data_IF_836834283388
#
_entry.id   IF_836834283388
#
_cell.length_a   1.000
_cell.length_b   1.000
_cell.length_c   1.000
_cell.angle_alpha   90.00
_cell.angle_beta   90.00
_cell.angle_gamma   90.00
#
_symmetry.space_group_name_H-M   'P 1'
#
loop_
_entity.id
_entity.type
_entity.pdbx_description
1 polymer ?
#
# COMPACT_ATOMS: atom_id res chain seq x y z
N UNK A 1 44.45 15.54 13.93
CA UNK A 1 43.24 15.60 13.14
C UNK A 1 43.47 14.21 12.57
N UNK A 2 43.66 12.95 13.39
CA UNK A 2 43.02 11.87 13.04
C UNK A 2 41.82 10.87 13.18
N UNK A 3 41.57 11.47 14.75
CA UNK A 3 40.17 10.76 15.61
C UNK A 3 39.39 11.61 14.95
N UNK A 4 38.97 12.32 14.50
CA UNK A 4 37.52 12.92 14.17
C UNK A 4 37.40 12.18 12.93
N UNK A 5 38.46 12.01 11.87
CA UNK A 5 38.20 11.63 10.47
C UNK A 5 37.12 10.01 10.55
N UNK A 6 37.78 9.42 11.45
CA UNK A 6 37.38 8.07 11.86
C UNK A 6 36.31 7.94 12.18
N UNK A 7 35.46 8.73 13.11
CA UNK A 7 34.44 8.86 13.58
C UNK A 7 32.98 9.36 12.57
N UNK A 8 33.72 9.98 11.62
CA UNK A 8 32.67 10.42 10.10
C UNK A 8 32.72 9.70 9.42
N UNK A 9 33.22 8.44 8.86
CA UNK A 9 33.57 7.64 8.15
C UNK A 9 32.67 6.31 8.78
N UNK A 10 32.94 6.11 10.20
CA UNK A 10 31.85 4.90 10.88
C UNK A 10 30.34 5.66 10.63
N UNK A 11 29.88 7.00 10.97
CA UNK A 11 28.47 7.27 10.75
C UNK A 11 28.01 6.73 9.59
N UNK A 12 28.84 7.26 8.16
CA UNK A 12 28.36 6.90 6.82
C UNK A 12 28.24 5.89 6.49
N UNK A 13 28.69 4.92 7.47
CA UNK A 13 28.69 3.25 6.96
C UNK A 13 27.60 2.54 7.82
N UNK A 14 27.30 3.30 9.07
CA UNK A 14 25.94 2.73 9.58
C UNK A 14 24.67 3.51 9.17
N UNK A 15 25.16 4.90 8.71
CA UNK A 15 23.73 5.71 7.61
C UNK A 15 23.52 4.30 6.83
N UNK A 16 24.37 4.55 5.88
CA UNK A 16 24.13 3.68 4.22
C UNK A 16 23.51 2.24 5.12
N UNK A 17 23.74 1.46 6.20
CA UNK A 17 23.42 0.53 6.89
C UNK A 17 22.23 0.48 7.11
N UNK A 18 22.01 1.41 7.69
CA UNK A 18 20.42 1.64 8.28
C UNK A 18 19.71 2.00 6.94
N UNK A 19 20.09 2.49 6.28
CA UNK A 19 19.32 2.73 4.71
C UNK A 19 18.79 1.69 3.62
N UNK A 20 19.63 0.88 3.91
CA UNK A 20 19.96 -0.57 3.27
C UNK A 20 18.78 -1.58 4.14
N UNK A 21 18.84 -1.38 5.34
CA UNK A 21 17.66 -1.94 6.36
C UNK A 21 16.64 -1.45 6.06
N UNK A 22 16.57 -0.21 6.00
CA UNK A 22 14.63 0.18 5.56
C UNK A 22 14.70 -0.01 4.72
N UNK A 23 15.58 0.33 3.22
CA UNK A 23 14.94 0.09 1.81
C UNK A 23 14.46 -1.39 2.18
N UNK A 24 14.79 -2.71 2.75
CA UNK A 24 14.97 -3.91 2.69
C UNK A 24 13.34 -4.13 3.54
N UNK A 25 13.34 -3.35 4.89
CA UNK A 25 11.82 -3.34 5.58
C UNK A 25 10.48 -2.07 4.64
N UNK A 26 11.32 -2.15 3.48
CA UNK A 26 10.04 -0.85 2.88
C UNK A 26 9.30 -1.27 1.69
N UNK A 27 9.81 -2.26 1.45
CA UNK A 27 9.34 -3.68 0.10
C UNK A 27 8.66 -5.20 0.84
N UNK A 28 7.57 -5.28 0.39
CA UNK A 28 6.88 -6.28 0.72
C UNK A 28 7.00 -7.03 -0.12
N UNK A 29 8.08 -8.15 -0.32
CA UNK A 29 8.60 -8.95 -1.07
C UNK A 29 7.34 -9.97 -2.05
N UNK A 30 6.30 -11.15 -1.32
CA UNK A 30 5.44 -11.35 -1.06
C UNK A 30 4.73 -10.58 -1.83
N UNK A 31 4.43 -9.57 -1.73
CA UNK A 31 2.86 -9.41 -2.68
C UNK A 31 3.47 -7.88 -3.48
N UNK A 32 5.19 -7.75 -3.47
CA UNK A 32 5.37 -6.92 -4.32
C UNK A 32 5.15 -5.64 -4.39
N UNK A 33 4.79 -4.80 -3.48
CA UNK A 33 4.44 -3.34 -3.31
C UNK A 33 5.17 -3.15 -1.86
N UNK A 34 4.68 -2.19 -1.12
CA UNK A 34 5.29 -1.27 -0.20
C UNK A 34 4.47 -1.52 1.22
N UNK A 35 5.67 -1.55 2.08
CA UNK A 35 5.04 -2.01 3.41
C UNK A 35 4.67 -0.41 3.93
N UNK A 36 3.48 -0.72 4.65
CA UNK A 36 2.82 0.28 5.90
C UNK A 36 3.70 1.46 6.31
N UNK A 37 5.38 0.79 6.70
CA UNK A 37 5.89 1.94 7.12
C UNK A 37 6.60 2.62 6.26
N UNK A 38 7.06 2.24 4.97
CA UNK A 38 7.33 3.23 4.14
C UNK A 38 6.30 3.88 3.10
N UNK A 39 5.22 3.26 2.96
CA UNK A 39 4.34 4.70 3.08
C UNK A 39 3.55 5.41 3.54
N UNK A 40 3.71 5.27 5.05
CA UNK A 40 3.52 5.84 6.13
C UNK A 40 5.20 7.16 5.65
N UNK A 41 5.92 6.95 6.01
CA UNK A 41 7.51 7.86 5.86
C UNK A 41 7.66 8.56 4.40
N UNK A 42 6.75 7.86 2.83
CA UNK A 42 6.45 8.55 2.19
C UNK A 42 5.65 9.92 1.99
N UNK A 43 4.78 9.71 3.24
CA UNK A 43 3.30 10.58 3.21
C UNK A 43 3.72 11.55 4.05
N UNK A 44 4.94 11.63 4.89
CA UNK A 44 5.41 12.38 5.84
C UNK A 44 6.22 13.02 5.13
N UNK A 45 6.62 12.76 4.40
CA UNK A 45 7.82 14.03 3.07
C UNK A 45 6.88 14.75 2.16
N UNK A 46 5.33 14.51 2.00
CA UNK A 46 4.60 14.87 0.81
C UNK A 46 4.38 16.58 0.69
N UNK A 47 4.75 17.04 0.33
CA UNK A 47 4.29 18.72 -0.20
C UNK A 47 2.62 18.79 0.18
N UNK A 48 2.54 19.78 0.74
CA UNK A 48 0.92 20.36 0.76
C UNK A 48 -0.05 19.99 -0.34
N UNK A 49 -0.32 19.28 -0.54
CA UNK A 49 -1.83 19.28 -2.22
C UNK A 49 -2.66 18.23 -1.55
N UNK A 50 -3.41 17.96 -2.64
CA UNK A 50 -4.87 17.44 -2.68
C UNK A 50 -4.45 16.30 -3.37
N UNK A 51 -4.79 14.77 -2.93
CA UNK A 51 -4.12 13.45 -3.42
C UNK A 51 -6.00 12.70 -3.00
N UNK A 52 -5.31 11.68 -3.88
CA UNK A 52 -6.97 10.56 -3.75
C UNK A 52 -6.06 9.54 -3.50
N UNK A 53 -6.43 8.84 -2.11
CA UNK A 53 -6.42 7.66 -1.64
C UNK A 53 -7.57 6.71 -1.73
N UNK A 54 -7.15 5.12 -2.27
CA UNK A 54 -8.24 4.13 -2.02
C UNK A 54 -7.65 3.15 -0.57
N UNK A 55 -8.29 2.45 -0.04
CA UNK A 55 -8.33 1.81 0.65
C UNK A 55 -8.96 0.14 0.26
N UNK A 56 -8.59 -0.56 0.03
CA UNK A 56 -8.94 -2.14 -0.51
C UNK A 56 -8.86 -3.37 0.49
N UNK A 57 -9.74 -4.28 0.45
CA UNK A 57 -9.37 -5.31 1.58
C UNK A 57 -10.35 -6.51 0.90
N UNK A 58 -9.21 -7.42 -0.07
CA UNK A 58 -9.36 -8.51 -0.37
C UNK A 58 -10.39 -9.46 0.39
N UNK A 59 -11.24 -10.19 -0.63
CA UNK A 59 -11.89 -11.05 -0.10
C UNK A 59 -11.28 -12.46 0.31
N UNK A 60 -11.79 -13.19 1.56
CA UNK A 60 -11.40 -14.87 2.02
C UNK A 60 -9.89 -14.99 1.52
N UNK A 61 -9.17 -14.20 1.60
CA UNK A 61 -7.56 -14.06 1.93
C UNK A 61 -7.29 -15.64 2.34
N UNK A 62 -8.18 -15.79 3.92
CA UNK A 62 -7.75 -16.56 4.92
C UNK A 62 -7.89 -18.33 4.47
N UNK A 63 -8.81 -18.09 3.84
CA UNK A 63 -9.58 -19.09 3.46
C UNK A 63 -8.77 -19.91 1.92
N UNK A 64 -9.08 -18.95 1.07
CA UNK A 64 -7.59 -19.00 0.63
C UNK A 64 -6.07 -19.57 -0.03
N UNK A 65 -5.91 -19.29 1.40
CA UNK A 65 -4.89 -19.71 1.90
C UNK A 65 -4.33 -20.87 2.08
N UNK A 66 -5.35 -21.30 2.86
CA UNK A 66 -5.85 -22.81 3.23
C UNK A 66 -5.66 -23.68 2.36
N UNK A 67 -7.20 -23.31 1.18
CA UNK A 67 -7.22 -24.14 0.03
C UNK A 67 -5.55 -24.28 -0.64
N UNK A 68 -5.39 -23.15 -1.06
CA UNK A 68 -4.52 -23.07 -2.36
C UNK A 68 -2.69 -22.95 -1.94
N UNK A 69 -2.47 -22.84 -0.28
CA UNK A 69 -1.68 -22.20 -0.04
C UNK A 69 -1.02 -20.57 -0.09
N UNK A 70 -0.40 -20.02 0.70
CA UNK A 70 0.68 -18.60 0.59
C UNK A 70 1.09 -18.75 -0.73
N UNK A 71 1.65 -19.42 -1.31
CA UNK A 71 2.58 -18.99 -2.08
C UNK A 71 1.86 -18.50 -3.45
N UNK A 72 0.58 -19.36 -3.51
CA UNK A 72 -0.26 -19.50 -4.50
C UNK A 72 -1.08 -18.07 -4.94
N UNK A 73 -1.31 -17.92 -3.34
CA UNK A 73 -2.45 -16.39 -3.21
C UNK A 73 -1.16 -15.05 -3.34
N UNK A 74 -0.63 -14.95 -2.13
CA UNK A 74 1.05 -14.10 -2.73
C UNK A 74 1.20 -13.55 -4.27
N UNK A 75 1.11 -15.10 -5.28
CA UNK A 75 1.45 -14.69 -6.49
C UNK A 75 0.15 -13.84 -7.31
N UNK A 76 -0.87 -14.41 -6.92
CA UNK A 76 -2.23 -13.96 -7.64
C UNK A 76 -2.40 -12.22 -7.00
N UNK A 77 -2.14 -12.57 -5.88
CA UNK A 77 -2.25 -10.32 -5.42
C UNK A 77 -1.19 -10.03 -6.33
N UNK A 78 -0.55 -10.53 -6.71
CA UNK A 78 0.95 -9.67 -7.06
C UNK A 78 0.73 -9.27 -8.40
N UNK A 79 0.14 -10.14 -9.01
CA UNK A 79 -0.53 -10.34 -10.96
C UNK A 79 -1.57 -9.26 -10.64
N UNK A 80 -2.59 -9.50 -9.55
CA UNK A 80 -3.68 -8.56 -9.54
C UNK A 80 -3.08 -6.64 -9.37
N UNK A 81 -1.62 -6.39 -9.10
CA UNK A 81 -1.12 -5.27 -8.37
C UNK A 81 -0.11 -5.30 -9.65
N UNK A 82 0.01 -5.97 -10.89
CA UNK A 82 1.01 -5.59 -11.50
C UNK A 82 0.21 -5.02 -13.00
N UNK A 83 -0.93 -4.83 -12.57
CA UNK A 83 -1.69 -3.41 -13.65
C UNK A 83 -0.63 -2.33 -13.95
N UNK A 84 -0.53 -1.24 -15.15
CA UNK A 84 0.10 -0.38 -14.84
C UNK A 84 -0.19 1.05 -14.24
N UNK A 85 0.42 1.16 -13.09
CA UNK A 85 0.36 2.24 -12.26
C UNK A 85 1.29 3.72 -13.01
N UNK A 86 1.33 4.78 -12.34
CA UNK A 86 2.18 6.01 -12.61
C UNK A 86 2.69 5.47 -12.07
N UNK A 87 4.18 6.13 -12.36
CA UNK A 87 5.35 5.97 -10.66
C UNK A 87 5.42 6.62 -9.88
N UNK A 88 4.39 7.94 -10.18
CA UNK A 88 4.16 8.45 -8.64
C UNK A 88 2.83 7.92 -8.00
N UNK A 89 2.36 7.01 -8.15
CA UNK A 89 0.85 5.84 -7.37
C UNK A 89 2.06 5.15 -6.23
N UNK A 90 1.59 5.09 -5.31
CA UNK A 90 2.03 3.83 -4.56
C UNK A 90 1.11 3.00 -4.09
N UNK A 91 1.37 1.97 -4.35
CA UNK A 91 0.72 0.71 -3.66
C UNK A 91 1.43 0.42 -2.21
N UNK A 92 0.47 0.07 -1.07
CA UNK A 92 1.18 -0.46 -0.16
C UNK A 92 0.32 -1.34 0.58
N UNK A 93 0.74 -2.31 1.32
CA UNK A 93 0.29 -3.26 2.20
C UNK A 93 0.17 -2.94 3.80
N UNK A 94 -0.87 -2.82 4.43
CA UNK A 94 -1.39 -2.23 5.20
C UNK A 94 -1.73 -2.81 6.59
N UNK A 95 -2.47 -3.28 7.47
CA UNK A 95 -2.34 -3.43 9.02
C UNK A 95 -2.61 -5.12 8.91
N UNK A 96 -3.39 -5.69 8.13
CA UNK A 96 -3.68 -6.94 7.64
C UNK A 96 -3.24 -7.31 6.49
N UNK A 97 -2.94 -9.07 6.45
CA UNK A 97 -2.16 -9.45 5.65
C UNK A 97 -3.21 -8.94 3.90
N UNK A 98 -4.38 -8.49 4.33
CA UNK A 98 -5.06 -8.82 2.92
C UNK A 98 -5.83 -7.76 2.75
N UNK A 99 -5.38 -6.28 3.23
CA UNK A 99 -5.17 -4.71 3.49
C UNK A 99 -4.22 -4.29 2.70
N UNK A 100 -4.94 -3.09 1.62
CA UNK A 100 -3.81 -2.39 0.63
C UNK A 100 -4.77 -1.28 0.73
N UNK A 101 -3.50 0.01 0.65
CA UNK A 101 -3.39 1.35 0.64
C UNK A 101 -2.87 1.70 -0.94
N UNK A 102 -3.88 2.61 -2.05
CA UNK A 102 -3.22 2.87 -2.84
C UNK A 102 -3.17 4.53 -2.54
N UNK A 103 -2.02 5.18 -3.17
CA UNK A 103 -2.28 6.47 -3.13
C UNK A 103 -1.69 7.29 -4.75
N UNK A 104 -3.02 7.65 -4.81
CA UNK A 104 -3.02 8.05 -6.58
C UNK A 104 -2.60 9.90 -6.67
N UNK A 105 -1.46 9.51 -7.63
CA UNK A 105 -0.89 11.10 -8.17
C UNK A 105 -1.98 11.19 -9.75
N UNK A 106 -2.87 10.98 -9.45
CA UNK A 106 -4.42 11.43 -10.22
C UNK A 106 -5.63 12.10 -9.91
N UNK A 107 -6.60 12.63 -10.28
CA UNK A 107 -7.77 12.76 -9.41
C UNK A 107 -8.50 11.98 -9.53
N UNK A 108 -10.21 12.00 -8.87
CA UNK A 108 -10.72 10.84 -8.57
C UNK A 108 -11.14 10.29 -9.69
N UNK A 109 -11.36 10.73 -10.79
CA UNK A 109 -11.66 10.09 -11.70
C UNK A 109 -10.40 8.72 -12.46
N UNK A 110 -9.12 9.34 -11.97
CA UNK A 110 -8.34 8.59 -12.60
C UNK A 110 -8.09 7.52 -11.16
N UNK A 111 -8.61 7.56 -10.13
CA UNK A 111 -8.12 6.83 -8.81
C UNK A 111 -9.12 5.51 -9.26
N UNK A 112 -10.66 6.59 -9.28
CA UNK A 112 -11.70 5.50 -9.84
C UNK A 112 -11.39 4.59 -10.95
N UNK A 113 -10.98 5.01 -12.48
CA UNK A 113 -10.61 3.98 -13.35
C UNK A 113 -9.72 2.93 -13.05
N UNK A 114 -8.67 3.61 -12.22
CA UNK A 114 -7.62 2.49 -11.91
C UNK A 114 -8.28 1.27 -10.88
N UNK A 115 -9.34 1.43 -10.12
CA UNK A 115 -10.23 0.75 -9.11
C UNK A 115 -10.67 -0.53 -10.05
N UNK A 116 -11.38 0.24 -10.98
CA UNK A 116 -12.07 -0.66 -12.11
C UNK A 116 -10.94 -1.55 -12.98
N UNK A 117 -10.21 -1.48 -13.09
CA UNK A 117 -8.88 -2.02 -13.71
C UNK A 117 -8.18 -3.11 -12.86
N UNK A 118 -8.47 -3.17 -11.44
CA UNK A 118 -8.09 -3.79 -10.79
C UNK A 118 -8.75 -4.72 -10.36
N UNK A 119 -10.38 -4.51 -10.60
CA UNK A 119 -11.76 -5.37 -10.38
C UNK A 119 -11.34 -6.25 -11.38
N UNK A 120 -11.00 -5.83 -12.53
CA UNK A 120 -10.92 -6.90 -13.84
C UNK A 120 -9.75 -7.73 -13.74
N UNK A 121 -8.57 -7.56 -13.39
CA UNK A 121 -7.51 -8.26 -13.05
C UNK A 121 -7.73 -9.06 -11.79
N UNK A 122 -7.97 -8.52 -10.55
CA UNK A 122 -8.27 -9.81 -9.83
C UNK A 122 -9.67 -10.46 -9.93
N UNK A 123 -10.74 -10.30 -11.14
CA UNK A 123 -11.07 -11.81 -10.85
C UNK A 123 -10.57 -12.28 -12.23
N UNK A 124 -9.32 -12.27 -13.19
CA UNK A 124 -8.71 -12.68 -13.54
C UNK A 124 -7.99 -13.83 -13.42
N UNK A 125 -7.53 -13.19 -12.09
CA UNK A 125 -6.64 -14.10 -11.16
C UNK A 125 -7.77 -14.87 -9.89
N UNK A 126 -9.33 -14.96 -9.92
CA UNK A 126 -9.82 -15.62 -8.78
C UNK A 126 -9.97 -15.18 -7.81
N UNK A 127 -9.70 -13.39 -7.53
CA UNK A 127 -10.18 -13.03 -6.28
C UNK A 127 -10.72 -11.79 -6.22
N UNK A 128 -11.35 -11.49 -5.77
CA UNK A 128 -12.32 -10.30 -5.37
C UNK A 128 -11.68 -9.30 -4.25
N UNK A 129 -12.23 -8.04 -3.88
CA UNK A 129 -12.18 -7.00 -2.60
C UNK A 129 -13.37 -6.11 -3.39
N UNK A 130 -13.30 -5.21 -1.80
CA UNK A 130 -13.94 -4.39 -1.33
C UNK A 130 -12.90 -3.01 -1.79
N UNK A 131 -13.17 -2.30 -2.08
CA UNK A 131 -12.72 -0.99 -2.23
C UNK A 131 -13.60 0.43 -1.77
N UNK A 132 -13.07 1.17 -1.36
CA UNK A 132 -13.67 2.80 -0.92
C UNK A 132 -12.50 3.67 -1.33
N UNK A 133 -12.61 4.90 -1.94
CA UNK A 133 -11.55 5.96 -2.33
C UNK A 133 -12.42 7.09 -1.66
N UNK A 134 -11.15 7.93 -1.49
CA UNK A 134 -11.10 9.31 -0.35
C UNK A 134 -10.27 10.28 -1.15
N UNK A 135 -10.68 11.40 -0.38
CA UNK A 135 -9.68 12.80 -0.52
C UNK A 135 -8.33 12.50 -0.01
N UNK A 136 -7.60 13.14 0.22
CA UNK A 136 -6.21 13.30 1.61
C UNK A 136 -5.87 14.72 1.06
N UNK A 137 -6.38 15.62 1.96
CA UNK A 137 -5.43 16.94 2.09
C UNK A 137 -4.17 17.49 2.92
N UNK A 138 -2.97 16.78 2.01
CA UNK A 138 -1.99 16.58 2.68
C UNK A 138 -1.79 17.87 3.57
N UNK A 139 -1.33 17.68 4.86
CA UNK A 139 -0.77 18.89 5.61
C UNK A 139 -1.99 19.24 6.74
N UNK A 140 -3.38 18.99 6.20
CA UNK A 140 -4.27 19.35 7.33
C UNK A 140 -5.25 18.31 8.14
N UNK A 141 -4.77 17.02 7.19
CA UNK A 141 -5.34 15.87 8.12
C UNK A 141 -4.23 14.80 8.02
N UNK A 142 -3.66 13.40 8.59
CA UNK A 142 -2.80 12.79 8.47
C UNK A 142 -3.51 11.25 7.62
N UNK A 143 -2.60 10.72 6.77
CA UNK A 143 -3.18 9.70 6.17
C UNK A 143 -3.66 8.68 6.91
N UNK A 144 -2.99 8.41 8.09
CA UNK A 144 -3.75 7.12 8.90
C UNK A 144 -5.47 7.40 9.03
N UNK A 145 -5.71 9.01 9.39
CA UNK A 145 -7.20 9.12 9.68
C UNK A 145 -8.03 8.82 8.61
N UNK A 146 -7.67 9.28 6.98
CA UNK A 146 -8.21 9.39 5.96
C UNK A 146 -8.91 7.54 6.02
N UNK A 147 -7.32 6.94 5.80
CA UNK A 147 -7.65 5.35 5.47
C UNK A 147 -8.45 4.34 6.39
N UNK A 148 -8.06 5.29 7.64
CA UNK A 148 -9.55 5.04 8.53
C UNK A 148 -10.41 4.52 8.47
N UNK A 149 -10.95 5.99 8.15
CA UNK A 149 -12.17 6.22 7.46
C UNK A 149 -12.74 5.41 6.45
N UNK A 150 -11.60 5.42 5.17
CA UNK A 150 -12.33 4.78 4.22
C UNK A 150 -12.21 2.90 4.48
N UNK A 151 -11.35 2.22 5.82
CA UNK A 151 -11.71 1.26 5.68
C UNK A 151 -12.68 0.62 7.23
N UNK A 152 -13.23 1.84 7.84
CA UNK A 152 -14.92 1.62 8.32
C UNK A 152 -15.72 1.59 6.63
N UNK A 153 -15.49 2.62 5.66
CA UNK A 153 -16.90 2.35 4.79
C UNK A 153 -16.83 0.96 4.03
N UNK A 154 -15.58 0.43 3.60
CA UNK A 154 -15.63 -1.24 3.41
C UNK A 154 -15.72 -2.06 4.32
N UNK A 155 -15.74 -1.80 5.58
CA UNK A 155 -16.02 -2.72 6.71
C UNK A 155 -17.71 -2.41 6.78
N UNK A 156 -18.29 -1.54 6.24
CA UNK A 156 -20.02 -1.48 6.55
C UNK A 156 -20.37 -1.96 5.39
N UNK A 157 -20.22 -1.39 3.68
CA UNK A 157 -20.12 -2.91 2.81
C UNK A 157 -20.74 -4.03 2.78
N UNK A 158 -19.11 -4.62 3.10
CA UNK A 158 -18.86 -6.06 3.98
C UNK A 158 -19.70 -6.67 4.39
N UNK A 159 -20.26 -5.70 5.57
CA UNK A 159 -21.35 -6.25 6.77
C UNK A 159 -23.10 -6.35 5.74
N UNK A 160 -22.82 -5.56 5.10
CA UNK A 160 -24.58 -5.65 3.92
C UNK A 160 -24.57 -6.33 2.87
N UNK A 161 -23.62 -6.83 2.04
CA UNK A 161 -23.40 -7.89 0.85
C UNK A 161 -23.62 -9.24 1.83
N UNK A 162 -22.81 -9.15 3.37
CA UNK A 162 -23.15 -10.51 3.67
C UNK A 162 -24.62 -10.87 4.80
N UNK A 163 -25.73 -10.15 4.18
CA UNK A 163 -27.07 -9.85 4.79
C UNK A 163 -28.25 -10.50 3.54
#
# INVERSE_FOLDING_TARGET
>A
MRGLVGKIFGFEGEIQELRRQVRELSWDSSFGMWTRNAFLQFCHVMPRDVRWVAFIDMNRIHELNEELGYTEVDRRIKETFSVPFRRSDVVARWYSGDEIVILFDADGGGAGHKIEQLVESAAEQGLTFFAAQGRWEVGKTTIEVIVGELGNEVAKEKKEDAH
#
